data_IF_578141399239
#
_entry.id   IF_578141399239
#
_cell.length_a   1.000
_cell.length_b   1.000
_cell.length_c   1.000
_cell.angle_alpha   90.00
_cell.angle_beta   90.00
_cell.angle_gamma   90.00
#
_symmetry.space_group_name_H-M   'P 1'
#
loop_
_entity.id
_entity.type
_entity.pdbx_description
1 polymer ?
#
# COMPACT_ATOMS: atom_id res chain seq x y z
N UNK A 1 1.93 7.92 -3.15
CA UNK A 1 1.29 6.14 -3.02
C UNK A 1 0.11 6.38 -3.23
N UNK A 2 -0.57 5.92 -3.55
CA UNK A 2 -2.24 5.68 -4.21
C UNK A 2 -3.06 4.37 -4.29
N UNK A 3 -4.70 4.25 -3.86
CA UNK A 3 -5.36 3.20 -4.67
C UNK A 3 -6.03 3.42 -5.25
N UNK A 4 -6.42 3.16 -6.45
CA UNK A 4 -7.93 3.17 -7.54
C UNK A 4 -8.34 2.56 -7.41
N UNK A 5 -9.84 2.76 -8.13
CA UNK A 5 -11.00 2.00 -8.16
C UNK A 5 -10.84 0.30 -8.14
N UNK A 6 -9.94 0.09 -9.26
CA UNK A 6 -9.49 -1.43 -9.76
C UNK A 6 -8.79 -1.62 -8.53
N UNK A 7 -7.72 -1.50 -7.77
CA UNK A 7 -6.94 -2.04 -7.09
C UNK A 7 -7.66 -2.04 -5.63
N UNK A 8 -8.52 -0.68 -4.96
CA UNK A 8 -9.83 -1.41 -3.60
C UNK A 8 -10.44 -2.80 -4.58
N UNK A 9 -11.18 -2.34 -5.78
CA UNK A 9 -11.93 -3.47 -6.22
C UNK A 9 -11.06 -5.15 -5.97
N UNK A 10 -9.75 -5.01 -6.03
CA UNK A 10 -8.98 -6.57 -5.48
C UNK A 10 -8.70 -6.78 -4.35
N UNK A 11 -8.65 -5.92 -3.66
CA UNK A 11 -8.34 -5.52 -2.40
C UNK A 11 -9.91 -6.10 -1.35
N UNK A 12 -10.78 -5.45 -1.75
CA UNK A 12 -12.13 -5.78 -1.22
C UNK A 12 -12.35 -6.83 -0.09
N UNK A 13 -11.81 -8.33 -0.83
CA UNK A 13 -11.77 -9.25 0.07
C UNK A 13 -10.90 -9.61 1.10
N UNK A 14 -9.76 -9.34 1.15
CA UNK A 14 -8.61 -8.71 2.03
C UNK A 14 -8.62 -7.43 3.10
N UNK A 15 -9.45 -7.05 2.99
CA UNK A 15 -9.72 -5.58 4.08
C UNK A 15 -9.84 -6.02 5.24
N UNK A 16 -9.03 -6.72 6.22
CA UNK A 16 -9.48 -7.27 7.57
C UNK A 16 -8.45 -7.35 8.59
N UNK A 17 -8.35 -7.30 9.66
CA UNK A 17 -7.55 -7.74 10.42
C UNK A 17 -6.33 -6.85 10.82
N UNK A 18 -5.16 -7.05 10.88
CA UNK A 18 -3.50 -5.94 10.84
C UNK A 18 -3.46 -5.44 9.12
N UNK A 19 -3.31 -4.22 8.90
CA UNK A 19 -2.67 -3.77 7.54
C UNK A 19 -1.34 -2.88 7.29
N UNK A 20 -0.41 -3.49 6.78
CA UNK A 20 0.60 -2.68 6.37
C UNK A 20 0.74 -1.90 5.16
N UNK A 21 0.63 -0.22 5.32
CA UNK A 21 1.11 0.34 3.71
C UNK A 21 2.23 0.91 4.07
N UNK A 22 3.03 0.21 3.02
CA UNK A 22 4.38 1.45 2.66
C UNK A 22 3.68 2.84 1.89
N UNK A 23 4.28 3.44 2.74
CA UNK A 23 3.55 4.76 1.95
C UNK A 23 1.98 4.87 2.41
N UNK A 24 1.85 6.41 2.29
CA UNK A 24 0.01 6.72 2.63
C UNK A 24 -0.69 6.05 1.58
N UNK A 25 -1.42 5.45 1.41
CA UNK A 25 -2.71 4.50 0.34
C UNK A 25 -3.65 5.88 0.48
N UNK A 26 -3.48 6.87 -0.40
CA UNK A 26 -4.63 8.23 -1.10
C UNK A 26 -5.57 7.20 -2.02
N UNK A 27 -6.64 7.11 -1.47
CA UNK A 27 -8.04 6.89 -2.52
C UNK A 27 -8.38 8.23 -3.95
N UNK A 28 -7.98 7.09 -4.96
CA UNK A 28 -8.13 8.05 -5.86
C UNK A 28 -9.69 7.92 -6.69
N UNK A 29 -10.61 6.96 -5.45
CA UNK A 29 -12.34 6.94 -6.09
C UNK A 29 -13.08 8.27 -5.41
N UNK A 30 -14.18 8.69 -6.06
CA UNK A 30 -15.43 9.15 -5.56
C UNK A 30 -15.69 8.36 -4.40
N UNK A 31 -16.86 9.51 -3.52
CA UNK A 31 -17.32 8.95 -2.35
C UNK A 31 -18.41 8.02 -2.89
N UNK A 32 -19.09 8.12 -4.23
CA UNK A 32 -20.26 7.48 -5.01
C UNK A 32 -19.37 5.86 -4.95
N UNK A 33 -18.62 5.89 -5.90
CA UNK A 33 -17.60 4.53 -6.06
C UNK A 33 -16.86 3.48 -4.72
N UNK A 34 -17.36 4.24 -3.42
CA UNK A 34 -16.99 3.81 -2.45
C UNK A 34 -17.85 3.38 -1.50
N UNK A 35 -18.92 4.01 -2.11
CA UNK A 35 -20.43 3.67 -1.39
C UNK A 35 -21.40 2.29 -2.35
N UNK A 36 -21.13 2.38 -3.48
CA UNK A 36 -21.53 1.34 -4.62
C UNK A 36 -20.77 0.24 -4.36
N UNK A 37 -18.97 0.11 -3.89
CA UNK A 37 -18.36 -0.71 -3.14
C UNK A 37 -18.49 -1.18 -2.00
N UNK A 38 -18.32 -0.32 -0.90
CA UNK A 38 -18.36 -1.04 0.45
C UNK A 38 -19.39 -0.42 1.36
N UNK A 39 -20.92 -0.05 0.31
CA UNK A 39 -22.13 0.45 1.73
C UNK A 39 -21.66 1.18 2.37
N UNK A 40 -20.90 2.51 2.06
CA UNK A 40 -20.79 3.44 3.11
C UNK A 40 -20.42 4.35 2.37
N UNK A 41 -20.72 5.38 2.92
CA UNK A 41 -20.59 7.01 2.49
C UNK A 41 -19.42 7.60 2.78
N UNK A 42 -18.31 8.06 2.52
CA UNK A 42 -17.34 8.71 3.36
C UNK A 42 -18.34 9.97 4.18
N UNK A 43 -17.31 10.13 5.30
CA UNK A 43 -17.86 11.58 6.10
C UNK A 43 -16.63 12.60 6.38
N UNK A 44 -15.77 11.74 6.25
CA UNK A 44 -14.22 12.89 6.39
C UNK A 44 -13.46 12.72 4.56
N UNK A 45 -12.71 13.65 4.47
CA UNK A 45 -11.69 14.12 3.32
C UNK A 45 -10.60 14.72 3.39
N UNK A 46 -9.82 14.86 2.74
CA UNK A 46 -8.26 14.99 2.65
C UNK A 46 -8.28 15.63 1.40
N UNK A 47 -7.00 17.00 1.68
CA UNK A 47 -6.40 17.41 0.41
C UNK A 47 -5.46 16.42 -0.33
N UNK A 48 -5.21 15.47 -0.39
CA UNK A 48 -4.06 15.10 -1.19
C UNK A 48 -4.68 14.96 -2.83
N UNK A 49 -5.72 16.29 -3.03
CA UNK A 49 -5.99 15.77 -4.26
C UNK A 49 -5.11 16.71 -5.03
N UNK A 50 -4.37 17.50 -4.48
CA UNK A 50 -3.17 18.34 -5.06
C UNK A 50 -2.16 17.78 -5.38
N UNK A 51 -1.67 16.49 -4.95
CA UNK A 51 -0.30 15.99 -5.27
C UNK A 51 -0.90 14.85 -6.35
N UNK A 52 -2.06 14.71 -6.38
CA UNK A 52 -2.37 13.76 -7.48
C UNK A 52 -3.53 13.93 -9.23
N UNK A 53 -3.22 15.71 -9.09
CA UNK A 53 -4.23 16.25 -9.48
C UNK A 53 -5.73 16.40 -9.64
N UNK A 54 -6.45 15.65 -8.54
CA UNK A 54 -7.73 15.93 -8.75
C UNK A 54 -8.31 17.81 -8.13
N UNK A 55 -9.25 17.84 -8.78
CA UNK A 55 -9.80 19.16 -8.11
C UNK A 55 -10.55 19.00 -6.64
N UNK A 56 -11.59 17.85 -6.08
CA UNK A 56 -12.04 17.61 -5.60
C UNK A 56 -10.87 17.24 -3.86
N UNK A 57 -11.60 17.28 -2.89
CA UNK A 57 -10.78 16.51 -2.10
C UNK A 57 -11.31 15.30 -2.17
N UNK A 58 -9.93 13.78 -1.86
CA UNK A 58 -10.13 12.67 -1.33
C UNK A 58 -10.49 12.16 -0.45
N UNK A 59 -11.46 10.93 -0.40
CA UNK A 59 -12.54 10.34 0.45
C UNK A 59 -10.49 10.13 1.79
N UNK A 60 -11.17 9.92 2.78
CA UNK A 60 -9.90 9.88 3.88
C UNK A 60 -10.03 8.03 4.08
N UNK A 61 -8.26 7.86 4.04
CA UNK A 61 -8.42 6.20 4.07
C UNK A 61 -8.16 6.09 5.12
N UNK A 62 -8.10 6.72 6.72
CA UNK A 62 -8.14 6.11 7.92
C UNK A 62 -9.82 5.46 8.20
N UNK A 63 -10.80 6.33 7.74
CA UNK A 63 -12.18 6.13 7.82
C UNK A 63 -12.52 5.01 7.23
N UNK A 64 -11.91 4.74 5.91
CA UNK A 64 -12.57 3.33 5.40
C UNK A 64 -12.00 2.19 5.88
N UNK A 65 -10.73 2.38 6.29
CA UNK A 65 -9.89 1.21 7.00
C UNK A 65 -10.94 0.88 8.20
N UNK A 66 -11.08 1.53 8.91
CA UNK A 66 -11.93 1.71 10.17
C UNK A 66 -13.38 1.01 9.89
N UNK A 67 -14.38 1.65 9.06
CA UNK A 67 -15.44 1.22 8.74
C UNK A 67 -14.98 -0.30 8.18
N UNK A 68 -14.14 -0.89 7.38
CA UNK A 68 -14.25 -2.37 7.33
C UNK A 68 -13.67 -3.32 8.20
N UNK A 69 -13.31 -2.74 9.75
CA UNK A 69 -13.09 -3.19 10.50
C UNK A 69 -11.11 -3.98 10.31
N UNK A 70 -10.30 -2.91 9.44
CA UNK A 70 -9.15 -3.69 9.30
C UNK A 70 -8.35 -2.30 9.90
N UNK A 71 -6.94 -2.48 10.36
CA UNK A 71 -6.41 -1.77 11.22
C UNK A 71 -5.06 -1.52 10.81
N UNK A 72 -5.18 -0.02 10.24
CA UNK A 72 -3.97 0.25 9.45
C UNK A 72 -2.83 0.76 9.83
N UNK A 73 -1.66 0.49 9.88
CA UNK A 73 -0.26 0.97 9.61
C UNK A 73 0.57 1.70 8.50
N UNK A 74 0.80 2.17 8.81
CA UNK A 74 1.78 3.15 7.32
C UNK A 74 2.99 3.97 7.94
N UNK A 75 3.68 2.92 6.93
CA UNK A 75 5.25 3.52 6.99
C UNK A 75 5.49 4.41 5.77
N UNK A 76 6.65 5.08 5.95
CA UNK A 76 6.36 5.98 4.96
C UNK A 76 7.87 6.86 5.21
N UNK A 77 8.87 7.38 3.90
CA UNK A 77 9.87 8.29 4.17
C UNK A 77 9.59 9.53 4.84
N UNK A 78 8.41 10.10 4.94
CA UNK A 78 7.56 11.48 5.48
C UNK A 78 6.62 11.55 6.30
N UNK A 79 6.66 12.38 7.19
CA UNK A 79 4.88 12.55 7.93
C UNK A 79 3.91 13.34 7.42
N UNK A 80 3.54 13.11 6.84
CA UNK A 80 2.99 14.37 6.08
C UNK A 80 1.28 14.09 6.10
N UNK A 81 0.70 13.29 6.46
CA UNK A 81 -0.54 12.62 7.28
C UNK A 81 -0.56 12.81 8.80
N UNK A 82 0.32 12.37 9.88
CA UNK A 82 0.72 12.70 10.94
C UNK A 82 0.67 11.45 11.41
N UNK A 83 0.32 10.27 10.72
CA UNK A 83 0.10 9.17 11.33
C UNK A 83 1.11 7.87 10.83
N UNK A 84 1.70 8.24 9.75
CA UNK A 84 2.97 7.31 9.80
C UNK A 84 3.99 7.39 10.17
N UNK A 85 4.31 5.66 10.57
CA UNK A 85 6.05 6.06 11.28
C UNK A 85 6.57 5.83 10.12
N UNK A 86 7.68 6.66 10.45
CA UNK A 86 8.81 7.68 10.00
C UNK A 86 9.90 5.88 9.31
N UNK A 87 10.20 5.73 8.83
CA UNK A 87 10.98 4.34 7.84
C UNK A 87 11.77 4.72 6.69
N UNK A 88 13.04 4.13 6.38
CA UNK A 88 13.71 4.17 5.08
C UNK A 88 13.77 2.64 4.58
N UNK A 89 12.92 2.01 3.73
CA UNK A 89 13.35 1.33 3.10
C UNK A 89 13.75 0.15 2.42
N UNK A 90 15.03 1.60 1.82
CA UNK A 90 16.55 1.14 1.67
C UNK A 90 17.13 0.41 2.74
N UNK A 91 16.71 0.31 4.08
CA UNK A 91 17.77 -0.72 5.32
C UNK A 91 16.95 -1.39 5.74
N UNK A 92 17.32 -2.76 6.13
CA UNK A 92 16.41 -3.59 6.98
C UNK A 92 15.73 -2.76 8.13
N UNK A 93 14.26 -3.40 7.99
CA UNK A 93 13.54 -2.97 8.98
C UNK A 93 12.28 -3.91 9.69
N UNK A 94 12.15 -3.90 10.45
CA UNK A 94 11.45 -5.00 11.92
C UNK A 94 9.56 -4.03 11.85
N UNK A 95 9.02 -4.10 11.16
CA UNK A 95 7.78 -3.06 11.39
C UNK A 95 6.89 -4.27 12.03
N UNK A 96 6.84 -5.93 12.02
CA UNK A 96 6.17 -6.93 12.68
C UNK A 96 5.34 -7.82 11.82
N UNK A 97 4.15 -8.28 11.98
CA UNK A 97 3.51 -8.90 11.08
C UNK A 97 2.54 -8.49 10.98
N UNK A 98 1.95 -9.14 9.41
CA UNK A 98 0.67 -8.39 9.38
C UNK A 98 -0.17 -9.46 8.55
N UNK A 99 -1.65 -9.19 8.57
CA UNK A 99 -2.42 -10.21 7.36
C UNK A 99 -2.66 -9.57 5.90
N UNK A 100 -2.52 -8.50 5.86
CA UNK A 100 -2.33 -7.56 4.76
C UNK A 100 -0.34 -6.91 4.52
N UNK A 101 -0.09 -6.79 3.54
CA UNK A 101 1.05 -5.85 3.23
C UNK A 101 0.79 -5.07 2.09
N UNK A 102 0.79 -3.88 2.10
CA UNK A 102 0.15 -3.01 0.51
C UNK A 102 1.52 -2.10 0.25
N UNK A 103 1.38 -2.72 -1.21
CA UNK A 103 2.55 -1.15 -1.44
C UNK A 103 1.58 -0.58 -2.78
N UNK A 104 1.28 0.82 -2.49
CA UNK A 104 0.46 0.94 -3.15
C UNK A 104 1.27 2.07 -4.25
N UNK A 105 2.75 1.35 -4.59
CA UNK A 105 3.75 2.46 -5.78
C UNK A 105 4.46 3.05 -4.63
N UNK A 106 5.57 2.53 -4.17
CA UNK A 106 6.22 2.52 -2.91
C UNK A 106 7.76 2.02 -3.43
N UNK A 107 7.66 0.43 -3.50
CA UNK A 107 9.30 0.32 -3.84
C UNK A 107 9.79 0.48 -4.89
N UNK A 108 9.26 1.52 -6.32
CA UNK A 108 9.63 1.80 -7.14
C UNK A 108 10.65 3.20 -6.86
N UNK A 109 10.56 3.58 -5.64
CA UNK A 109 11.08 4.98 -5.75
C UNK A 109 11.91 5.04 -4.27
N UNK A 110 12.27 3.53 -4.20
CA UNK A 110 13.48 2.70 -3.02
C UNK A 110 14.39 2.51 -3.92
N UNK A 111 15.87 3.01 -4.35
CA UNK A 111 16.88 2.78 -4.59
C UNK A 111 17.52 1.40 -4.40
N UNK A 112 17.70 0.78 -3.28
CA UNK A 112 18.12 -0.54 -2.50
C UNK A 112 16.27 -1.13 -2.73
N UNK A 113 16.27 -1.54 -3.83
CA UNK A 113 14.74 -1.90 -4.24
C UNK A 113 14.56 -3.13 -3.55
N UNK A 114 15.69 -4.17 -3.58
CA UNK A 114 15.86 -5.87 -3.40
C UNK A 114 15.75 -5.49 -1.76
N UNK A 115 16.20 -4.89 -0.95
CA UNK A 115 15.78 -4.87 0.39
C UNK A 115 14.06 -4.16 0.84
N UNK A 116 13.57 -3.45 0.03
CA UNK A 116 12.54 -2.93 0.16
C UNK A 116 11.47 -4.01 0.16
N UNK A 117 11.88 -5.00 -0.82
CA UNK A 117 11.03 -6.62 -0.96
C UNK A 117 11.09 -7.59 0.08
N UNK A 118 12.68 -7.25 0.16
CA UNK A 118 13.23 -7.86 2.12
C UNK A 118 11.88 -7.66 3.14
N UNK A 119 11.70 -6.20 3.17
CA UNK A 119 11.25 -6.08 4.53
C UNK A 119 9.56 -5.94 4.17
N UNK A 120 9.20 -6.24 2.94
CA UNK A 120 7.47 -6.21 2.85
C UNK A 120 7.18 -7.95 3.04
N UNK A 121 8.40 -8.91 2.53
CA UNK A 121 8.03 -10.06 2.91
C UNK A 121 8.14 -10.50 4.13
N UNK A 122 9.33 -9.78 4.51
CA UNK A 122 9.82 -9.96 6.60
C UNK A 122 8.07 -9.71 7.45
N UNK A 123 7.44 -8.61 6.61
CA UNK A 123 6.13 -8.38 7.17
C UNK A 123 4.96 -9.08 7.36
N UNK A 124 4.94 -10.09 6.44
CA UNK A 124 3.77 -11.05 6.00
C UNK A 124 3.68 -12.02 7.02
N UNK A 125 2.23 -12.40 7.55
CA UNK A 125 1.78 -13.30 8.52
C UNK A 125 1.82 -14.18 7.16
N UNK A 126 2.07 -15.62 8.29
CA UNK A 126 2.21 -17.41 7.22
C UNK A 126 0.25 -16.93 7.03
N UNK A 127 0.43 -17.22 5.79
CA UNK A 127 -1.16 -17.39 5.08
C UNK A 127 -1.70 -15.55 4.75
N UNK A 128 -0.82 -14.68 5.37
CA UNK A 128 -1.31 -13.50 4.99
C UNK A 128 -0.82 -12.99 3.34
N UNK A 129 -0.73 -11.97 3.25
CA UNK A 129 -0.73 -11.69 1.48
C UNK A 129 -0.15 -10.32 1.32
N UNK A 130 0.27 -10.00 0.27
CA UNK A 130 1.66 -9.14 -0.32
C UNK A 130 0.38 -8.26 -1.37
N UNK A 131 0.10 -7.57 -1.40
CA UNK A 131 -0.61 -6.18 -2.56
C UNK A 131 0.35 -5.23 -3.64
N UNK A 132 1.70 -5.33 -4.46
CA UNK A 132 2.00 -4.38 -5.13
C UNK A 132 1.17 -4.12 -6.36
N UNK A 133 0.91 -2.74 -6.39
CA UNK A 133 0.90 -1.57 -7.36
C UNK A 133 1.73 -0.91 -8.06
N UNK A 134 2.46 -1.17 -8.95
CA UNK A 134 3.69 -0.32 -9.23
C UNK A 134 4.15 -0.25 -10.59
N UNK A 135 4.31 0.70 -11.36
CA UNK A 135 4.17 1.04 -12.75
C UNK A 135 5.59 0.12 -13.72
N UNK A 136 4.53 -0.51 -14.64
CA UNK A 136 5.47 -0.87 -15.88
C UNK A 136 6.34 -0.51 -16.77
N UNK A 137 5.53 0.49 -16.98
CA UNK A 137 6.35 1.52 -18.35
C UNK A 137 5.82 3.19 -18.38
N UNK A 138 5.62 3.61 -17.12
CA UNK A 138 6.36 4.90 -16.87
C UNK A 138 7.84 5.80 -16.74
N UNK A 139 7.84 6.56 -17.66
CA UNK A 139 8.98 7.45 -17.87
C UNK A 139 9.02 8.32 -16.77
N UNK A 140 10.40 8.49 -16.34
CA UNK A 140 10.72 9.68 -15.07
C UNK A 140 9.19 9.45 -13.83
N UNK A 141 8.92 8.59 -13.51
CA UNK A 141 8.18 8.64 -12.63
C UNK A 141 8.90 7.95 -10.95
N UNK A 142 9.64 6.99 -11.19
CA UNK A 142 10.53 6.41 -10.12
C UNK A 142 12.27 5.96 -10.67
N UNK A 143 12.75 5.26 -9.85
CA UNK A 143 14.07 4.63 -10.35
C UNK A 143 13.64 3.46 -10.74
N UNK A 144 12.75 2.45 -10.66
CA UNK A 144 12.64 1.15 -11.43
C UNK A 144 11.04 1.07 -12.25
N UNK A 145 11.09 0.61 -13.33
CA UNK A 145 9.87 -0.15 -13.86
C UNK A 145 9.57 -1.85 -13.59
N UNK A 146 8.77 -2.09 -13.02
CA UNK A 146 8.77 -3.34 -12.14
C UNK A 146 7.87 -4.22 -13.65
N UNK A 147 8.92 -5.36 -13.75
CA UNK A 147 8.26 -6.55 -14.74
C UNK A 147 7.67 -7.52 -13.47
N UNK A 148 6.38 -7.94 -13.84
CA UNK A 148 5.30 -8.94 -13.55
C UNK A 148 6.44 -9.90 -12.78
N UNK A 149 7.11 -10.80 -13.54
CA UNK A 149 8.12 -11.65 -13.34
C UNK A 149 9.09 -11.34 -12.19
N UNK A 150 9.30 -10.10 -11.44
CA UNK A 150 10.18 -9.69 -10.64
C UNK A 150 9.10 -10.14 -9.41
N UNK A 151 8.17 -9.79 -9.22
CA UNK A 151 7.03 -10.37 -7.82
C UNK A 151 6.90 -11.68 -7.78
N UNK A 152 6.72 -12.74 -8.44
CA UNK A 152 6.46 -13.55 -8.87
C UNK A 152 8.23 -14.73 -8.59
N UNK A 153 8.98 -14.24 -8.61
CA UNK A 153 9.98 -14.91 -8.47
C UNK A 153 10.52 -14.52 -6.84
N UNK A 154 10.81 -13.16 -6.36
CA UNK A 154 10.99 -12.84 -5.21
C UNK A 154 10.38 -13.15 -3.82
N UNK A 155 8.85 -13.03 -4.40
CA UNK A 155 8.13 -13.01 -3.09
C UNK A 155 8.06 -14.94 -2.72
N UNK A 156 8.44 -15.81 -4.08
CA UNK A 156 8.51 -17.54 -4.10
C UNK A 156 9.62 -17.45 -3.27
N UNK A 157 11.07 -16.70 -3.32
CA UNK A 157 12.39 -17.28 -2.84
C UNK A 157 12.11 -16.79 -1.46
N UNK A 158 11.78 -15.58 -1.30
CA UNK A 158 11.87 -15.03 -0.16
C UNK A 158 11.00 -16.20 1.45
N UNK A 159 9.39 -16.06 0.91
CA UNK A 159 8.71 -17.35 1.75
C UNK A 159 9.64 -19.00 2.05
N UNK A 160 9.72 -18.94 0.82
CA UNK A 160 10.71 -20.11 0.76
C UNK A 160 11.66 -20.51 1.72
N UNK A 161 12.35 -19.32 2.38
CA UNK A 161 13.60 -19.13 3.01
C UNK A 161 13.42 -18.77 4.36
N UNK A 162 11.74 -18.54 4.83
CA UNK A 162 11.79 -17.94 5.81
C UNK A 162 11.16 -19.40 6.47
N UNK A 163 10.80 -20.52 5.89
CA UNK A 163 10.72 -21.79 6.11
C UNK A 163 11.70 -22.94 6.63
N UNK A 164 12.64 -22.47 6.45
CA UNK A 164 14.37 -22.99 6.80
C UNK A 164 14.79 -22.90 8.04
#
# INVERSE_FOLDING_TARGET
MALNLSALKFLKPHFKGDVLSLGYPDLLVSPESIQEMFGYMPSKFTDANKWHGFKDPLPDTEELFDHLGAKLTVVDFTKDRGMETIADLNYPQEFGKFDLVIDPGTLEHCFNIAQAFVNAAASVKVGGRIFHLSPMTMINHGFYNLCPTLFMTSTRRTVGRLKA
#
